data_IF_416886491543
#
_entry.id   IF_416886491543
#
_cell.length_a   1.000
_cell.length_b   1.000
_cell.length_c   1.000
_cell.angle_alpha   90.00
_cell.angle_beta   90.00
_cell.angle_gamma   90.00
#
_symmetry.space_group_name_H-M   'P 1'
#
loop_
_entity.id
_entity.type
_entity.pdbx_description
1 polymer ?
#
# COMPACT_ATOMS: atom_id res chain seq x y z
N UNK A 1 23.99 11.15 -25.05
CA UNK A 1 22.93 10.99 -25.34
C UNK A 1 22.42 9.76 -24.02
N UNK A 2 23.30 8.59 -24.11
CA UNK A 2 23.36 7.60 -23.61
C UNK A 2 23.51 7.78 -22.01
N UNK A 3 24.93 8.50 -21.79
CA UNK A 3 24.99 8.67 -20.11
C UNK A 3 23.91 9.39 -19.49
N UNK A 4 22.89 10.25 -19.81
CA UNK A 4 22.29 10.83 -19.27
C UNK A 4 20.87 10.03 -18.95
N UNK A 5 20.26 8.65 -19.51
CA UNK A 5 19.68 7.72 -19.61
C UNK A 5 20.39 7.20 -18.27
N UNK A 6 21.36 6.60 -18.49
CA UNK A 6 21.98 5.57 -17.44
C UNK A 6 22.02 6.72 -15.97
N UNK A 7 21.96 7.89 -15.70
CA UNK A 7 21.90 8.49 -14.70
C UNK A 7 20.84 8.62 -13.82
N UNK A 8 19.61 8.98 -14.98
CA UNK A 8 18.25 8.85 -14.51
C UNK A 8 17.49 7.51 -14.22
N UNK A 9 18.27 6.46 -15.06
CA UNK A 9 17.56 4.93 -14.49
C UNK A 9 18.32 4.80 -12.68
N UNK A 10 19.12 5.09 -12.45
CA UNK A 10 20.07 4.92 -11.16
C UNK A 10 19.40 5.58 -10.05
N UNK A 11 18.93 7.39 -10.58
CA UNK A 11 18.09 7.97 -9.44
C UNK A 11 16.77 7.39 -9.22
N UNK A 12 16.23 6.83 -10.29
CA UNK A 12 14.79 6.23 -10.13
C UNK A 12 14.93 5.18 -9.40
N UNK A 13 16.01 4.65 -9.44
CA UNK A 13 16.04 3.07 -8.35
C UNK A 13 16.68 3.47 -7.23
N UNK A 14 17.17 4.43 -6.45
CA UNK A 14 17.54 4.97 -5.33
C UNK A 14 16.25 5.86 -5.15
N UNK A 15 15.36 6.42 -5.56
CA UNK A 15 14.25 7.43 -5.26
C UNK A 15 13.61 5.77 -4.99
N UNK A 16 12.98 4.92 -5.53
CA UNK A 16 11.94 3.38 -5.13
C UNK A 16 12.41 3.03 -4.02
N UNK A 17 14.14 2.66 -3.77
CA UNK A 17 14.62 2.22 -2.60
C UNK A 17 14.21 2.96 -1.56
N UNK A 18 14.29 4.26 -1.70
CA UNK A 18 13.88 5.45 -0.52
C UNK A 18 12.57 5.26 -0.12
N UNK A 19 11.43 4.92 -0.81
CA UNK A 19 10.00 5.26 -0.62
C UNK A 19 9.69 3.60 -0.75
N UNK A 20 10.24 2.50 -0.83
CA UNK A 20 10.30 1.70 0.11
C UNK A 20 10.50 1.51 1.28
N UNK A 21 11.50 1.92 1.96
CA UNK A 21 11.99 2.07 2.92
C UNK A 21 10.77 2.30 3.93
N UNK A 22 10.50 4.14 3.61
CA UNK A 22 9.87 4.87 4.43
C UNK A 22 8.27 3.86 3.99
N UNK A 23 7.76 3.70 3.11
CA UNK A 23 6.83 2.66 3.64
C UNK A 23 6.64 1.40 4.46
N UNK A 24 7.83 0.71 4.64
CA UNK A 24 8.14 -0.24 5.36
C UNK A 24 8.01 0.12 6.68
N UNK A 25 8.78 1.69 7.23
CA UNK A 25 8.80 2.26 8.19
C UNK A 25 7.14 2.89 8.69
N UNK A 26 6.58 3.14 7.66
CA UNK A 26 5.24 3.77 8.35
C UNK A 26 4.25 2.27 8.87
N UNK A 27 4.42 1.24 7.68
CA UNK A 27 3.52 0.22 7.77
C UNK A 27 3.91 -0.42 9.42
N UNK A 28 4.84 -0.40 10.17
CA UNK A 28 5.41 -0.41 10.97
C UNK A 28 5.24 0.19 12.34
N UNK A 29 5.24 1.65 12.56
CA UNK A 29 4.71 2.59 13.05
C UNK A 29 3.03 2.56 12.97
N UNK A 30 2.64 2.26 11.99
CA UNK A 30 1.01 2.01 12.06
C UNK A 30 0.35 1.17 12.52
N UNK A 31 1.14 0.10 12.94
CA UNK A 31 0.80 -1.50 13.18
C UNK A 31 0.71 -1.92 12.13
N UNK A 32 0.56 -1.85 10.21
CA UNK A 32 -0.20 -2.43 9.62
C UNK A 32 0.97 -3.30 8.67
N UNK A 33 -0.30 -4.36 8.31
CA UNK A 33 0.86 -5.84 7.79
C UNK A 33 1.60 -4.91 6.41
N UNK A 34 3.03 -5.71 6.52
CA UNK A 34 3.93 -5.59 5.53
C UNK A 34 3.73 -6.37 4.64
N UNK A 35 2.97 -7.31 4.71
CA UNK A 35 2.72 -8.53 3.79
C UNK A 35 1.96 -7.69 2.57
N UNK A 36 1.75 -7.57 1.36
CA UNK A 36 0.57 -7.35 0.95
C UNK A 36 -0.36 -8.27 0.84
N UNK A 37 -0.29 -9.28 0.67
CA UNK A 37 -1.44 -10.56 0.43
C UNK A 37 -2.08 -10.34 1.78
N UNK A 38 -1.92 -10.24 3.19
CA UNK A 38 -2.33 -9.36 4.34
C UNK A 38 -3.48 -8.24 4.04
N UNK A 39 -2.50 -7.23 3.74
CA UNK A 39 -2.77 -6.11 3.33
C UNK A 39 -4.19 -5.42 2.63
N UNK A 40 -4.43 -6.93 1.44
CA UNK A 40 -5.14 -6.86 0.83
C UNK A 40 -6.45 -7.34 1.32
N UNK A 41 -6.37 -8.42 1.90
CA UNK A 41 -7.62 -8.80 3.03
C UNK A 41 -8.08 -7.97 4.11
N UNK A 42 -7.22 -7.04 4.47
CA UNK A 42 -7.30 -6.02 5.20
C UNK A 42 -8.22 -4.66 4.37
N UNK A 43 -7.84 -4.59 3.69
CA UNK A 43 -8.50 -3.60 2.54
C UNK A 43 -9.59 -4.15 2.53
N UNK A 44 -9.73 -5.10 1.94
CA UNK A 44 -11.33 -5.71 1.40
C UNK A 44 -12.24 -5.57 2.61
N UNK A 45 -11.98 -6.04 3.57
CA UNK A 45 -12.60 -5.89 5.20
C UNK A 45 -13.25 -4.82 5.58
N UNK A 46 -11.64 -3.64 5.31
CA UNK A 46 -12.26 -2.40 5.58
C UNK A 46 -13.15 -1.51 4.75
N UNK A 47 -13.01 -2.29 3.39
CA UNK A 47 -13.86 -1.42 2.06
C UNK A 47 -15.30 -2.25 2.32
N UNK A 48 -15.82 -3.33 2.57
CA UNK A 48 -16.55 -4.03 3.18
C UNK A 48 -17.40 -3.19 4.62
N UNK A 49 -16.96 -2.99 5.48
CA UNK A 49 -17.06 -2.35 6.75
C UNK A 49 -17.62 -0.94 6.05
N UNK A 50 -16.75 -0.51 5.23
CA UNK A 50 -17.40 0.86 4.93
C UNK A 50 -18.73 1.28 3.86
N UNK A 51 -18.50 0.23 3.00
CA UNK A 51 -20.23 -0.11 2.30
C UNK A 51 -21.28 -0.65 3.10
N UNK A 52 -21.06 -1.40 4.33
CA UNK A 52 -22.38 -1.45 4.93
C UNK A 52 -22.60 -0.33 6.28
N UNK A 53 -21.55 0.16 6.65
CA UNK A 53 -21.82 1.47 7.30
C UNK A 53 -22.13 2.71 6.45
N UNK A 54 -22.58 3.16 5.56
CA UNK A 54 -22.93 3.58 4.26
C UNK A 54 -24.24 3.18 3.69
N UNK A 55 -24.95 2.18 3.87
CA UNK A 55 -25.99 1.29 3.79
C UNK A 55 -26.10 1.18 2.28
N UNK A 56 -24.82 0.74 1.61
CA UNK A 56 -24.72 0.32 0.03
C UNK A 56 -25.05 -0.46 -0.44
N UNK A 57 -24.47 -1.76 1.02
CA UNK A 57 -24.46 -3.27 0.91
C UNK A 57 -25.05 -3.45 2.72
N UNK A 58 -26.36 -4.55 2.50
CA UNK A 58 -26.83 -4.97 3.97
C UNK A 58 -25.73 -5.61 4.78
N UNK A 59 -25.97 -5.20 6.02
CA UNK A 59 -25.22 -6.41 6.62
C UNK A 59 -25.23 -7.78 6.88
N UNK A 60 -24.62 -8.54 6.31
CA UNK A 60 -24.95 -10.06 6.42
C UNK A 60 -25.38 -10.39 7.40
N UNK A 61 -26.12 -11.01 7.87
CA UNK A 61 -26.75 -11.80 8.58
C UNK A 61 -25.99 -12.60 9.61
N UNK A 62 -26.30 -12.39 10.99
CA UNK A 62 -25.32 -12.95 11.82
C UNK A 62 -25.11 -14.39 12.12
#
# INVERSE_FOLDING_TARGET
MKDSDCYEAERRASNLHQLSILSTELCRFLELPINPAEMAVDMEKAFEESLVKHGIVPEKDK
#
